data_IF_283331521380
#
_entry.id   IF_283331521380
#
_cell.length_a   1.000
_cell.length_b   1.000
_cell.length_c   1.000
_cell.angle_alpha   90.00
_cell.angle_beta   90.00
_cell.angle_gamma   90.00
#
_symmetry.space_group_name_H-M   'P 1'
#
loop_
_entity.id
_entity.type
_entity.pdbx_description
1 polymer ?
#
# COMPACT_ATOMS: atom_id res chain seq x y z
N UNK A 1 -11.36 -4.94 -20.69
CA UNK A 1 -10.17 -6.10 -20.28
C UNK A 1 -9.49 -5.15 -19.15
N UNK A 2 -8.72 -3.85 -19.00
CA UNK A 2 -8.02 -3.02 -18.35
C UNK A 2 -6.34 -3.50 -19.13
N UNK A 3 -6.35 -4.52 -19.69
CA UNK A 3 -5.05 -5.03 -20.30
C UNK A 3 -3.73 -3.41 -20.61
N UNK A 4 -2.80 -3.39 -20.49
CA UNK A 4 -1.82 -2.09 -21.30
C UNK A 4 -0.59 -2.98 -22.21
N UNK A 5 -0.67 -2.20 -23.46
CA UNK A 5 -0.19 -2.90 -24.43
C UNK A 5 0.77 -1.83 -24.89
N UNK A 6 2.00 -2.17 -24.58
CA UNK A 6 3.81 -1.28 -25.55
C UNK A 6 3.64 -1.25 -26.79
N UNK A 7 3.52 0.16 -27.24
CA UNK A 7 3.08 0.14 -28.91
C UNK A 7 4.17 0.99 -29.37
N UNK A 8 4.72 0.35 -30.60
CA UNK A 8 5.59 1.49 -31.66
C UNK A 8 4.67 2.51 -32.27
N UNK A 9 5.51 3.05 -32.46
CA UNK A 9 4.97 4.20 -33.75
C UNK A 9 3.84 3.69 -34.50
N UNK A 10 3.91 2.69 -35.14
CA UNK A 10 2.76 2.02 -36.13
C UNK A 10 1.67 1.53 -35.67
N UNK A 11 2.19 0.80 -34.79
CA UNK A 11 1.14 0.62 -34.13
C UNK A 11 0.18 1.41 -33.46
N UNK A 12 0.90 2.09 -32.85
CA UNK A 12 0.04 3.88 -32.29
C UNK A 12 -0.87 4.11 -33.07
N UNK A 13 -0.01 4.52 -34.34
CA UNK A 13 -1.14 5.07 -35.38
C UNK A 13 -2.18 4.37 -35.85
N UNK A 14 -2.32 2.83 -36.18
CA UNK A 14 -3.08 2.20 -36.89
C UNK A 14 -4.56 1.95 -35.63
N UNK A 15 -3.84 1.82 -34.37
CA UNK A 15 -4.52 1.26 -33.37
C UNK A 15 -5.68 3.07 -33.32
N UNK A 16 -5.53 4.29 -33.35
CA UNK A 16 -5.72 5.72 -33.00
C UNK A 16 -6.60 5.91 -34.12
N UNK A 17 -6.53 4.95 -35.06
CA UNK A 17 -7.90 5.02 -36.56
C UNK A 17 -8.90 4.20 -36.40
N UNK A 18 -8.82 2.74 -35.52
CA UNK A 18 -8.73 1.26 -36.18
C UNK A 18 -10.60 2.01 -35.59
N UNK A 19 -11.20 2.56 -35.03
CA UNK A 19 -12.55 2.76 -34.75
C UNK A 19 -13.41 3.82 -35.98
N UNK A 20 -12.59 4.80 -36.59
CA UNK A 20 -12.99 5.09 -36.80
C UNK A 20 -12.44 5.12 -39.04
N UNK A 21 -11.77 4.23 -38.89
CA UNK A 21 -11.50 3.85 -40.31
C UNK A 21 -11.22 1.97 -41.07
N UNK A 22 -11.96 1.96 -42.00
CA UNK A 22 -11.13 0.58 -42.57
C UNK A 22 -9.84 0.27 -42.70
N UNK A 23 -9.42 -1.19 -42.50
CA UNK A 23 -7.95 -1.31 -42.55
C UNK A 23 -7.33 -0.80 -43.69
N UNK A 24 -8.51 -0.85 -45.37
CA UNK A 24 -7.78 -0.29 -45.99
C UNK A 24 -7.46 0.95 -46.16
N UNK A 25 -8.41 1.69 -45.48
CA UNK A 25 -8.18 3.10 -45.60
C UNK A 25 -7.05 3.57 -44.70
N UNK A 26 -6.51 2.64 -43.56
CA UNK A 26 -5.62 2.72 -43.09
C UNK A 26 -4.21 2.67 -43.63
N UNK A 27 -4.35 1.79 -44.66
CA UNK A 27 -2.90 1.30 -44.81
C UNK A 27 -2.79 2.33 -46.01
N UNK A 28 -3.83 2.86 -46.71
CA UNK A 28 -3.83 3.83 -47.39
C UNK A 28 -3.34 4.84 -47.13
N UNK A 29 -3.91 5.69 -45.91
CA UNK A 29 -3.16 6.76 -45.55
C UNK A 29 -1.71 7.02 -45.12
N UNK A 30 -1.45 5.53 -44.37
CA UNK A 30 -0.11 5.17 -43.73
C UNK A 30 0.78 4.91 -44.21
N UNK A 31 1.02 4.48 -45.86
CA UNK A 31 1.73 3.82 -46.70
C UNK A 31 2.80 4.40 -46.94
N UNK A 32 2.40 6.42 -46.90
CA UNK A 32 3.82 6.80 -47.37
C UNK A 32 4.55 6.93 -46.69
N UNK A 33 4.64 6.75 -44.94
CA UNK A 33 4.84 6.63 -43.99
C UNK A 33 5.82 5.35 -43.26
N UNK A 34 4.86 4.59 -43.61
CA UNK A 34 5.40 2.89 -42.99
C UNK A 34 5.73 2.14 -44.38
N UNK A 35 5.96 0.96 -44.18
CA UNK A 35 6.24 -0.29 -45.12
C UNK A 35 4.31 -0.73 -45.19
N UNK A 36 3.83 -1.04 -46.26
CA UNK A 36 2.60 -1.56 -46.98
C UNK A 36 2.68 -3.08 -46.07
N UNK A 37 3.34 -3.94 -46.10
CA UNK A 37 3.54 -5.54 -45.39
C UNK A 37 3.41 -5.44 -44.51
N UNK A 38 4.59 -4.39 -43.56
CA UNK A 38 4.41 -4.15 -42.51
C UNK A 38 3.46 -3.27 -42.01
N UNK A 39 2.90 -2.66 -42.20
CA UNK A 39 1.14 -2.44 -41.84
C UNK A 39 0.29 -3.45 -42.10
N UNK A 40 -0.08 -4.13 -42.58
CA UNK A 40 -0.95 -5.75 -42.65
C UNK A 40 -0.63 -6.82 -41.70
N UNK A 41 0.92 -6.57 -41.53
CA UNK A 41 1.24 -7.71 -40.16
C UNK A 41 0.41 -6.76 -38.93
N UNK A 42 0.64 -5.68 -39.30
CA UNK A 42 0.57 -4.65 -37.84
C UNK A 42 -1.70 -4.78 -37.34
N UNK A 43 -1.90 -4.84 -38.70
CA UNK A 43 -3.52 -5.09 -38.61
C UNK A 43 -4.05 -6.17 -38.28
N UNK A 44 -3.26 -7.33 -38.96
CA UNK A 44 -3.55 -8.75 -38.40
C UNK A 44 -3.52 -8.85 -36.59
N UNK A 45 -2.32 -8.41 -35.83
CA UNK A 45 -2.21 -8.57 -34.91
C UNK A 45 -3.18 -7.76 -34.20
N UNK A 46 -3.52 -6.37 -34.47
CA UNK A 46 -4.86 -5.70 -34.13
C UNK A 46 -5.96 -6.54 -34.07
N UNK A 47 -6.44 -7.31 -35.13
CA UNK A 47 -7.54 -8.23 -35.34
C UNK A 47 -7.04 -9.48 -34.44
N UNK A 48 -6.24 -10.27 -33.98
CA UNK A 48 -6.20 -11.27 -32.92
C UNK A 48 -6.29 -10.58 -31.65
N UNK A 49 -5.98 -9.13 -31.64
CA UNK A 49 -6.12 -8.89 -29.61
C UNK A 49 -7.35 -8.62 -30.14
N UNK A 50 -8.25 -8.32 -30.85
CA UNK A 50 -9.46 -7.54 -30.48
C UNK A 50 -10.42 -9.20 -30.58
N UNK A 51 -10.36 -9.80 -31.15
CA UNK A 51 -10.64 -11.59 -30.65
C UNK A 51 -10.40 -12.33 -29.89
N UNK A 52 -9.25 -11.71 -29.34
CA UNK A 52 -8.57 -12.33 -27.71
C UNK A 52 -9.79 -11.47 -26.81
N UNK A 53 -10.00 -10.33 -27.05
CA UNK A 53 -10.97 -9.93 -26.02
C UNK A 53 -9.98 -8.83 -25.58
N UNK A 54 -8.61 -8.64 -25.37
CA UNK A 54 -7.61 -8.08 -25.50
C UNK A 54 -7.31 -6.16 -25.41
N UNK A 55 -8.39 -5.68 -26.75
CA UNK A 55 -8.06 -4.90 -27.12
C UNK A 55 -9.68 -4.18 -27.52
N UNK A 56 -10.12 -3.36 -27.37
CA UNK A 56 -11.45 -2.50 -28.00
C UNK A 56 -12.21 -3.67 -26.97
N UNK A 57 -11.80 -4.35 -26.31
CA UNK A 57 -13.25 -4.97 -25.36
C UNK A 57 -14.21 -4.50 -24.84
N UNK A 58 -15.33 -5.15 -24.62
CA UNK A 58 -16.82 -4.38 -24.15
C UNK A 58 -16.45 -4.61 -22.52
N UNK A 59 -16.43 -3.55 -22.00
CA UNK A 59 -16.65 -3.39 -20.21
C UNK A 59 -17.48 -3.56 -20.36
N UNK A 60 -17.90 -4.34 -19.57
CA UNK A 60 -19.16 -4.69 -18.60
C UNK A 60 -19.00 -4.27 -17.78
N UNK A 61 -17.59 -3.72 -16.73
CA UNK A 61 -17.73 -3.47 -15.47
C UNK A 61 -18.19 -1.71 -15.56
N UNK A 62 -17.85 -1.03 -16.38
CA UNK A 62 -18.53 -0.13 -16.96
C UNK A 62 -20.36 0.17 -16.68
N UNK A 63 -20.89 -0.81 -17.41
CA UNK A 63 -22.20 -0.82 -17.25
C UNK A 63 -22.97 -1.81 -16.37
N UNK A 64 -21.68 -2.54 -15.17
CA UNK A 64 -22.54 -3.64 -14.19
C UNK A 64 -21.89 -2.73 -13.05
N UNK A 65 -23.00 -1.86 -12.34
CA UNK A 65 -22.77 -1.53 -10.91
C UNK A 65 -22.39 -2.68 -10.51
N UNK A 66 -22.02 -2.33 -9.44
CA UNK A 66 -22.16 -4.20 -8.45
C UNK A 66 -23.51 -3.62 -7.77
N UNK A 67 -24.13 -4.99 -7.78
CA UNK A 67 -25.27 -5.31 -7.43
C UNK A 67 -24.92 -4.52 -5.61
N UNK A 68 -26.63 -4.49 -4.83
CA UNK A 68 -26.05 -4.27 -3.34
C UNK A 68 -25.53 -5.39 -2.53
N UNK A 69 -25.84 -6.55 -3.02
CA UNK A 69 -25.47 -8.20 -2.55
C UNK A 69 -23.92 -7.75 -2.46
N UNK A 70 -23.18 -7.39 -3.57
CA UNK A 70 -22.15 -7.43 -4.14
C UNK A 70 -21.11 -5.90 -3.43
N UNK A 71 -21.92 -5.11 -2.71
CA UNK A 71 -21.45 -4.08 -2.29
C UNK A 71 -21.89 -4.02 -0.82
N UNK A 72 -22.41 -5.62 -0.25
CA UNK A 72 -22.33 -5.71 1.26
C UNK A 72 -21.02 -5.80 1.51
N UNK A 73 -20.79 -5.46 3.11
CA UNK A 73 -19.16 -5.54 3.66
C UNK A 73 -19.33 -6.75 4.03
N UNK A 74 -17.92 -7.44 2.92
CA UNK A 74 -17.74 -8.89 3.07
C UNK A 74 -16.72 -9.35 4.48
N UNK A 75 -16.41 -10.37 4.44
CA UNK A 75 -15.48 -11.04 5.68
C UNK A 75 -14.40 -10.06 5.86
N UNK A 76 -13.84 -10.08 7.24
CA UNK A 76 -12.66 -9.08 7.48
C UNK A 76 -10.94 -10.23 7.54
N UNK A 77 -10.36 -10.14 6.61
CA UNK A 77 -9.34 -11.11 6.85
C UNK A 77 -8.19 -10.18 7.04
N UNK A 78 -8.11 -9.08 7.56
CA UNK A 78 -6.54 -8.37 7.79
C UNK A 78 -7.05 -7.38 9.13
N UNK A 79 -6.33 -7.12 10.00
CA UNK A 79 -6.04 -6.40 11.60
C UNK A 79 -5.21 -5.49 11.85
N UNK A 80 -5.33 -4.26 11.24
CA UNK A 80 -4.08 -3.91 12.38
C UNK A 80 -4.16 -3.79 13.87
N UNK A 81 -3.56 -4.49 14.55
CA UNK A 81 -3.45 -4.12 15.90
C UNK A 81 -2.63 -3.07 16.59
N UNK A 82 -3.00 -1.57 17.32
CA UNK A 82 -2.42 -1.11 17.53
C UNK A 82 -1.86 -1.08 19.33
N UNK A 83 -0.68 -1.39 19.12
CA UNK A 83 -0.47 -2.59 20.55
C UNK A 83 0.13 -1.36 21.06
N UNK A 84 0.43 0.13 20.79
CA UNK A 84 0.92 0.87 21.53
C UNK A 84 0.46 2.22 21.26
N UNK A 85 -0.09 3.13 21.87
CA UNK A 85 -0.51 4.50 21.72
C UNK A 85 0.37 4.94 22.52
N UNK A 86 1.73 5.12 22.49
CA UNK A 86 2.65 5.52 22.30
C UNK A 86 3.88 5.35 21.27
N UNK A 87 4.86 6.34 21.17
CA UNK A 87 6.03 6.38 20.91
C UNK A 87 7.25 6.61 21.26
N UNK A 88 8.61 6.30 21.21
CA UNK A 88 9.94 6.80 21.19
C UNK A 88 10.49 7.99 20.39
N UNK A 89 9.91 8.22 19.16
CA UNK A 89 10.06 9.22 17.79
C UNK A 89 8.82 10.45 18.07
N UNK A 90 8.81 11.81 17.78
CA UNK A 90 8.43 12.59 17.29
C UNK A 90 8.08 13.17 16.04
N UNK A 91 7.55 12.44 15.40
CA UNK A 91 7.48 12.67 13.97
C UNK A 91 7.09 13.73 13.02
N UNK A 92 7.04 15.09 12.43
CA UNK A 92 6.49 16.55 12.47
C UNK A 92 5.45 15.88 11.79
N UNK A 93 5.41 14.47 10.48
CA UNK A 93 3.98 14.49 9.86
C UNK A 93 3.05 13.37 10.45
N UNK A 94 3.47 13.26 11.51
CA UNK A 94 2.85 11.51 11.92
C UNK A 94 1.27 12.34 12.46
N UNK A 95 0.26 11.16 11.63
CA UNK A 95 -0.61 11.12 11.44
C UNK A 95 -1.16 10.67 13.34
N UNK A 96 -0.58 10.05 13.56
CA UNK A 96 -1.20 9.68 14.83
C UNK A 96 -1.10 10.48 16.29
N UNK A 97 -0.81 11.55 16.11
CA UNK A 97 -0.31 12.72 16.89
C UNK A 97 0.64 11.75 18.21
N UNK A 98 2.00 11.65 17.31
CA UNK A 98 3.14 10.64 18.04
C UNK A 98 2.88 9.61 18.95
N UNK A 99 1.84 8.97 18.31
CA UNK A 99 1.92 7.80 18.75
C UNK A 99 0.57 7.67 19.48
N UNK A 100 -0.01 8.64 19.94
CA UNK A 100 -1.86 8.61 21.35
C UNK A 100 -2.80 8.73 20.08
N UNK A 101 -3.00 8.75 19.01
CA UNK A 101 -4.31 8.88 18.23
C UNK A 101 -4.84 10.09 18.71
N UNK A 102 -4.67 10.95 19.40
CA UNK A 102 -5.32 11.92 19.98
C UNK A 102 -6.17 11.36 21.43
N UNK A 103 -5.69 10.51 21.50
CA UNK A 103 -5.87 10.24 22.74
C UNK A 103 -5.08 10.34 23.78
N UNK A 104 -5.18 9.25 24.94
CA UNK A 104 -4.09 8.74 25.80
C UNK A 104 -2.76 7.93 26.10
N UNK A 105 -2.12 8.43 26.12
CA UNK A 105 -0.95 6.95 26.48
C UNK A 105 -1.23 5.88 26.90
N UNK A 106 -1.02 4.54 26.03
CA UNK A 106 -1.58 3.40 26.57
C UNK A 106 -0.87 2.17 25.82
N UNK A 107 -0.87 0.87 26.68
CA UNK A 107 -0.27 0.19 25.96
C UNK A 107 -1.63 -1.34 25.69
N UNK A 108 -1.38 -1.66 25.07
CA UNK A 108 -2.60 -3.05 24.61
C UNK A 108 -2.77 -3.95 25.78
N UNK A 109 -3.30 -4.07 26.74
CA UNK A 109 -3.13 -5.70 27.34
C UNK A 109 -3.26 -7.11 26.75
N UNK A 110 -2.23 -7.36 27.33
CA UNK A 110 -2.68 -9.30 26.61
C UNK A 110 -3.67 -9.88 26.05
N UNK A 111 -4.93 -9.66 27.12
CA UNK A 111 -6.38 -10.04 26.93
C UNK A 111 -7.21 -9.62 25.74
N UNK A 112 -7.13 -7.76 25.35
CA UNK A 112 -7.43 -7.00 24.76
C UNK A 112 -6.74 -7.94 23.24
N UNK A 113 -5.58 -7.83 23.09
CA UNK A 113 -5.07 -8.26 21.99
C UNK A 113 -5.71 -9.57 21.32
N UNK A 114 -5.70 -10.97 22.04
CA UNK A 114 -6.68 -11.96 22.74
C UNK A 114 -7.36 -12.20 21.94
N UNK A 115 -8.49 -11.31 22.33
CA UNK A 115 -9.64 -11.12 21.88
C UNK A 115 -9.93 -10.96 20.78
N UNK A 116 -9.21 -9.59 20.17
CA UNK A 116 -8.89 -9.05 19.07
C UNK A 116 -8.73 -10.31 17.85
N UNK A 117 -7.66 -11.03 17.72
CA UNK A 117 -7.58 -12.26 17.21
C UNK A 117 -8.56 -13.45 16.92
N UNK A 118 -9.07 -13.28 18.13
CA UNK A 118 -10.71 -14.44 18.00
C UNK A 118 -11.46 -13.68 17.38
N UNK A 119 -11.59 -12.62 17.04
CA UNK A 119 -12.90 -11.78 16.75
C UNK A 119 -12.28 -11.68 15.02
N UNK A 120 -11.08 -11.41 14.95
CA UNK A 120 -10.81 -11.76 13.83
C UNK A 120 -10.97 -13.04 12.96
N UNK A 121 -10.91 -14.09 13.72
CA UNK A 121 -11.33 -15.54 13.42
C UNK A 121 -12.65 -15.92 13.14
N UNK A 122 -13.51 -15.10 14.21
CA UNK A 122 -15.07 -15.53 13.88
C UNK A 122 -15.59 -14.53 12.65
N UNK A 123 -15.29 -13.10 12.55
CA UNK A 123 -15.41 -12.66 11.29
C UNK A 123 -14.96 -12.59 10.00
N UNK A 124 -13.89 -13.43 9.84
CA UNK A 124 -13.29 -14.28 9.39
C UNK A 124 -13.83 -15.17 7.70
N UNK A 125 -14.74 -15.92 7.89
CA UNK A 125 -16.17 -16.57 7.08
C UNK A 125 -14.87 -17.42 7.00
N UNK A 126 -14.81 -18.24 5.80
CA UNK A 126 -14.18 -19.26 5.20
C UNK A 126 -12.76 -18.96 4.37
N UNK A 127 -11.92 -18.09 4.91
CA UNK A 127 -10.65 -17.38 4.59
C UNK A 127 -9.68 -18.21 5.88
N UNK A 128 -9.04 -18.53 4.86
CA UNK A 128 -8.12 -19.55 5.53
C UNK A 128 -6.92 -18.80 6.38
N UNK A 129 -6.36 -17.63 5.41
CA UNK A 129 -5.36 -16.76 5.51
C UNK A 129 -5.88 -15.44 6.28
N UNK A 130 -4.94 -15.17 7.19
CA UNK A 130 -5.57 -13.96 8.16
C UNK A 130 -4.26 -13.12 8.46
N UNK A 131 -4.15 -11.93 8.00
CA UNK A 131 -3.44 -10.52 8.18
C UNK A 131 -3.45 -9.97 9.01
N UNK A 132 -2.14 -9.91 10.70
CA UNK A 132 -2.18 -9.18 11.68
C UNK A 132 -1.20 -8.05 11.80
N UNK A 133 -1.25 -6.75 11.40
CA UNK A 133 0.20 -6.09 11.31
C UNK A 133 -0.19 -5.60 12.21
N UNK A 134 1.14 -5.31 13.31
CA UNK A 134 1.51 -4.89 14.64
C UNK A 134 1.84 -3.47 14.58
N UNK A 135 1.02 -2.59 15.09
CA UNK A 135 1.63 -1.14 14.73
C UNK A 135 1.30 -0.18 16.09
N UNK A 136 0.98 0.60 15.89
CA UNK A 136 0.89 1.82 17.07
C UNK A 136 1.63 3.09 16.85
N UNK A 137 2.11 3.53 17.86
CA UNK A 137 2.78 5.03 17.89
C UNK A 137 4.45 3.96 17.46
N UNK A 138 4.91 3.44 18.12
CA UNK A 138 5.79 2.29 18.30
C UNK A 138 5.58 1.14 18.72
N UNK A 139 5.26 -0.02 18.08
CA UNK A 139 5.11 -1.65 18.89
C UNK A 139 5.74 -1.77 19.44
N UNK A 140 7.37 -1.88 19.44
CA UNK A 140 8.25 -2.35 20.21
C UNK A 140 8.12 -1.88 21.87
N UNK A 141 7.55 -0.74 22.16
CA UNK A 141 7.55 -0.41 23.33
C UNK A 141 6.02 -1.64 24.49
N UNK A 142 5.84 -2.23 23.64
CA UNK A 142 4.95 -3.37 23.67
C UNK A 142 5.12 -4.92 23.49
N UNK A 143 6.75 -4.92 22.66
CA UNK A 143 6.86 -6.11 21.91
C UNK A 143 6.96 -7.09 23.24
N UNK A 144 6.98 -7.41 24.17
CA UNK A 144 6.57 -8.33 25.26
C UNK A 144 4.98 -9.45 24.94
N UNK A 145 3.91 -7.87 24.85
CA UNK A 145 2.87 -8.08 24.39
C UNK A 145 2.67 -8.64 23.21
N UNK A 146 3.29 -8.49 21.88
CA UNK A 146 3.35 -8.84 20.57
C UNK A 146 3.74 -9.91 20.54
N UNK A 147 5.32 -10.68 21.33
CA UNK A 147 5.70 -11.91 21.36
C UNK A 147 4.46 -12.96 21.56
N UNK A 148 4.00 -12.69 22.44
CA UNK A 148 2.60 -13.28 23.68
C UNK A 148 1.57 -13.73 22.66
N UNK A 149 1.63 -12.84 21.65
CA UNK A 149 -0.09 -12.49 20.44
C UNK A 149 0.26 -13.39 19.58
N UNK A 150 1.18 -13.58 19.16
CA UNK A 150 2.13 -14.53 18.30
C UNK A 150 1.89 -15.82 18.42
N UNK A 151 2.74 -16.24 19.65
CA UNK A 151 2.55 -17.58 20.36
C UNK A 151 1.15 -18.23 20.63
N UNK A 152 0.44 -17.45 20.67
CA UNK A 152 -1.51 -17.35 20.94
C UNK A 152 -1.62 -17.42 19.59
N UNK A 153 -1.30 -16.84 18.82
CA UNK A 153 -2.11 -16.62 17.15
C UNK A 153 -1.51 -18.46 16.46
N UNK A 154 -0.50 -18.95 17.17
CA UNK A 154 0.55 -20.35 16.59
C UNK A 154 -0.75 -21.57 17.31
N UNK A 155 -1.15 -20.86 18.47
CA UNK A 155 -2.44 -21.99 19.21
C UNK A 155 -3.62 -21.79 18.80
N UNK A 156 -4.03 -20.96 18.18
CA UNK A 156 -5.55 -20.72 17.29
C UNK A 156 -5.52 -20.88 15.86
N UNK A 157 -4.21 -21.18 15.39
CA UNK A 157 -4.42 -21.87 14.11
C UNK A 157 -4.59 -23.34 14.31
N UNK A 158 -3.65 -23.75 15.30
CA UNK A 158 -4.20 -25.18 15.64
C UNK A 158 -5.50 -25.76 16.14
N UNK A 159 -6.00 -25.25 16.36
CA UNK A 159 -7.74 -25.46 16.62
C UNK A 159 -8.10 -24.89 15.34
N UNK A 160 -8.06 -23.91 14.53
CA UNK A 160 -9.33 -23.46 13.67
C UNK A 160 -8.99 -23.80 12.26
N UNK A 161 -7.89 -24.44 12.07
CA UNK A 161 -7.26 -24.66 10.69
C UNK A 161 -7.01 -23.35 10.00
N UNK A 162 -7.14 -22.27 10.31
CA UNK A 162 -6.72 -20.65 9.86
C UNK A 162 -4.80 -20.88 9.79
N UNK A 163 -4.48 -19.50 9.39
CA UNK A 163 -2.94 -19.43 9.22
C UNK A 163 -3.08 -17.67 9.82
N UNK A 164 -2.42 -17.51 10.27
CA UNK A 164 -1.88 -16.36 10.64
C UNK A 164 -0.41 -15.59 10.07
N UNK A 165 -0.39 -14.07 9.45
CA UNK A 165 0.32 -13.75 8.62
C UNK A 165 0.68 -12.57 9.41
N UNK A 166 1.55 -12.81 10.30
CA UNK A 166 2.37 -11.56 11.15
C UNK A 166 2.63 -10.80 10.64
N UNK A 167 2.75 -9.41 10.46
CA UNK A 167 4.16 -8.12 10.00
C UNK A 167 3.85 -7.26 11.29
N UNK A 168 5.25 -6.31 11.40
CA UNK A 168 5.41 -5.65 12.17
C UNK A 168 5.64 -4.45 11.35
N UNK A 169 5.52 -3.14 11.85
CA UNK A 169 5.82 -1.63 11.66
C UNK A 169 6.35 -1.15 12.70
N UNK A 170 7.73 -0.75 12.46
CA UNK A 170 8.71 -0.26 13.62
C UNK A 170 9.35 0.72 12.93
N UNK A 171 9.74 1.67 14.06
CA UNK A 171 10.68 3.12 13.47
C UNK A 171 12.05 2.23 13.28
N UNK A 172 12.53 1.27 13.62
CA UNK A 172 13.87 0.11 13.83
C UNK A 172 14.98 1.54 14.79
N UNK A 173 14.07 2.16 15.60
CA UNK A 173 15.36 3.27 16.85
C UNK A 173 15.79 2.16 17.62
N UNK A 174 14.98 1.37 18.42
CA UNK A 174 15.48 0.49 19.69
C UNK A 174 14.91 -0.63 18.89
N UNK A 175 16.32 -1.41 18.05
CA UNK A 175 16.00 -3.17 17.75
C UNK A 175 17.02 -3.56 18.79
N UNK A 176 17.10 -4.92 19.04
CA UNK A 176 18.32 -5.79 20.03
C UNK A 176 18.12 -6.66 18.57
N UNK A 177 19.09 -7.70 18.82
CA UNK A 177 19.27 -9.11 18.05
C UNK A 177 18.57 -9.80 18.36
N UNK A 178 18.12 -10.36 19.25
CA UNK A 178 17.33 -10.77 19.48
C UNK A 178 15.82 -10.44 19.53
N UNK A 179 15.16 -9.35 18.78
CA UNK A 179 14.30 -8.98 18.70
C UNK A 179 14.22 -9.49 16.41
N UNK A 180 15.38 -9.04 15.79
CA UNK A 180 15.69 -9.33 14.69
C UNK A 180 15.54 -11.02 14.58
N UNK A 181 15.67 -11.84 15.49
CA UNK A 181 15.91 -13.20 15.37
C UNK A 181 14.35 -13.80 15.46
N UNK A 182 13.75 -13.11 16.58
CA UNK A 182 12.20 -13.08 16.41
C UNK A 182 11.58 -12.79 15.51
N UNK A 183 11.85 -11.68 14.39
CA UNK A 183 11.26 -11.23 13.60
C UNK A 183 11.24 -12.21 12.23
N UNK A 184 12.60 -13.28 11.73
CA UNK A 184 12.88 -13.77 10.92
C UNK A 184 11.87 -14.56 11.33
N UNK A 185 11.47 -15.28 12.64
CA UNK A 185 10.92 -16.22 12.73
C UNK A 185 9.37 -16.51 12.71
N UNK A 186 9.13 -14.88 13.04
CA UNK A 186 7.64 -15.18 12.84
C UNK A 186 6.74 -14.09 12.42
N UNK A 187 7.90 -13.18 12.13
CA UNK A 187 6.85 -12.36 11.20
C UNK A 187 7.00 -12.93 9.49
N UNK A 188 5.88 -12.59 8.97
CA UNK A 188 5.66 -12.75 7.33
C UNK A 188 6.22 -11.64 6.84
N UNK A 189 6.51 -10.48 7.22
CA UNK A 189 6.97 -9.11 6.76
C UNK A 189 7.01 -8.32 7.87
N UNK A 190 8.18 -7.56 7.43
CA UNK A 190 8.11 -6.07 8.45
C UNK A 190 8.57 -5.34 7.62
N UNK A 191 7.95 -4.25 8.52
CA UNK A 191 8.33 -2.46 7.59
C UNK A 191 9.24 -1.63 8.46
N UNK A 192 10.30 -1.12 8.01
CA UNK A 192 11.16 -0.04 8.81
C UNK A 192 11.25 1.09 8.45
N UNK A 193 10.39 2.17 9.12
CA UNK A 193 10.37 3.19 8.93
C UNK A 193 11.44 4.06 8.74
N UNK A 194 12.66 4.53 7.30
CA UNK A 194 13.22 5.38 7.31
C UNK A 194 12.84 6.29 5.80
N UNK A 195 13.11 7.40 6.07
CA UNK A 195 12.74 8.58 4.94
C UNK A 195 13.66 8.76 3.71
N UNK A 196 14.96 7.94 4.40
CA UNK A 196 15.69 8.25 2.57
C UNK A 196 17.24 8.77 3.97
N UNK A 197 17.53 10.04 3.25
CA UNK A 197 19.03 10.96 3.24
C UNK A 197 18.78 11.28 5.19
N UNK A 198 19.96 11.19 5.88
CA UNK A 198 19.87 11.71 7.31
C UNK A 198 19.57 12.98 7.61
N UNK A 199 19.92 13.99 6.76
CA UNK A 199 19.40 15.18 7.28
C UNK A 199 17.62 15.71 7.07
N UNK A 200 16.64 14.66 6.01
CA UNK A 200 16.01 14.41 5.64
C UNK A 200 14.78 13.81 7.07
N UNK A 201 15.49 13.02 6.98
CA UNK A 201 15.25 11.83 8.22
C UNK A 201 15.38 12.27 9.31
N UNK A 202 16.20 12.89 9.64
CA UNK A 202 16.28 13.62 11.23
C UNK A 202 15.88 14.80 11.09
N UNK A 203 15.51 15.12 10.77
CA UNK A 203 14.38 16.82 10.96
C UNK A 203 12.97 15.90 10.67
N UNK A 204 12.45 15.22 10.13
CA UNK A 204 11.28 14.92 9.97
C UNK A 204 10.91 14.08 11.19
N UNK A 205 11.75 12.85 11.70
CA UNK A 205 11.46 12.01 12.49
C UNK A 205 12.72 12.05 14.03
N UNK A 206 12.59 13.43 14.69
CA UNK A 206 13.57 13.62 15.87
C UNK A 206 12.95 12.25 17.20
N UNK A 207 14.14 12.73 18.03
CA UNK A 207 13.76 11.46 19.05
C UNK A 207 12.70 12.59 19.89
N UNK A 208 12.09 11.96 21.17
CA UNK A 208 11.62 12.37 21.94
C UNK A 208 12.03 13.56 22.79
N UNK A 209 13.59 13.24 22.63
CA UNK A 209 14.18 14.36 23.31
C UNK A 209 14.80 15.46 22.13
N UNK A 210 14.75 15.62 21.29
CA UNK A 210 15.04 16.37 20.25
C UNK A 210 16.23 15.78 19.10
N UNK A 211 17.03 15.06 19.57
CA UNK A 211 18.24 14.53 18.73
C UNK A 211 17.36 13.60 17.45
N UNK A 212 18.88 13.65 16.70
CA UNK A 212 18.20 12.85 15.39
C UNK A 212 17.99 11.15 15.67
N UNK A 213 17.69 10.30 14.59
CA UNK A 213 17.32 9.15 15.05
C UNK A 213 17.47 8.20 13.80
N UNK A 214 18.10 8.82 12.71
CA UNK A 214 18.45 7.80 11.75
C UNK A 214 19.84 7.37 11.54
N UNK A 215 20.97 7.40 12.63
CA UNK A 215 22.25 6.30 12.54
C UNK A 215 22.31 4.96 13.32
N UNK A 216 21.04 5.62 14.04
CA UNK A 216 20.51 3.82 15.25
C UNK A 216 19.25 2.93 14.16
N UNK A 217 18.58 3.69 13.76
CA UNK A 217 17.35 3.60 12.58
C UNK A 217 17.50 2.65 11.51
N UNK A 218 18.93 3.53 10.79
CA UNK A 218 19.38 2.81 9.41
C UNK A 218 20.56 1.55 9.66
N UNK A 219 21.44 1.56 10.86
CA UNK A 219 22.09 0.46 11.37
C UNK A 219 21.08 -0.66 11.76
N UNK A 220 19.73 -1.00 12.35
CA UNK A 220 18.94 -1.34 12.79
C UNK A 220 18.35 -1.72 11.53
N UNK A 221 17.86 -1.13 10.48
CA UNK A 221 17.30 -1.47 9.59
C UNK A 221 17.97 -2.55 8.46
N UNK A 222 19.25 -1.99 8.30
CA UNK A 222 20.30 -2.59 7.21
C UNK A 222 20.45 -4.20 8.04
N UNK A 223 21.09 -4.36 9.35
CA UNK A 223 20.48 -5.68 10.05
C UNK A 223 19.35 -6.53 9.65
N UNK A 224 18.31 -6.21 9.91
CA UNK A 224 17.34 -6.88 9.58
C UNK A 224 16.81 -7.16 8.10
N UNK A 225 17.39 -6.19 7.10
CA UNK A 225 17.70 -6.69 5.68
C UNK A 225 17.88 -7.65 5.13
N UNK A 226 19.28 -7.51 5.93
CA UNK A 226 20.59 -8.83 5.54
C UNK A 226 19.95 -10.23 6.32
N UNK A 227 19.97 -9.90 7.66
CA UNK A 227 19.24 -11.57 7.99
C UNK A 227 17.99 -11.98 7.21
N UNK A 228 17.42 -10.97 6.83
CA UNK A 228 15.89 -11.72 6.36
C UNK A 228 16.66 -11.57 4.39
N UNK A 229 17.75 -11.86 3.59
CA UNK A 229 18.48 -12.02 2.75
C UNK A 229 17.62 -11.37 1.61
N UNK A 230 17.52 -9.77 1.85
CA UNK A 230 17.24 -8.97 1.44
C UNK A 230 15.15 -9.18 0.70
N UNK A 231 14.76 -10.42 1.39
CA UNK A 231 13.08 -10.52 1.38
C UNK A 231 12.12 -10.59 2.51
N UNK A 232 10.61 -10.24 1.87
CA UNK A 232 10.19 -10.10 3.28
C UNK A 232 10.29 -8.40 3.96
N UNK A 233 10.80 -7.88 3.38
CA UNK A 233 10.76 -6.32 4.46
C UNK A 233 10.54 -5.16 3.51
N UNK A 234 9.97 -4.17 3.93
CA UNK A 234 10.27 -2.89 3.22
C UNK A 234 10.91 -1.92 3.63
N UNK A 235 12.19 -0.92 3.55
CA UNK A 235 11.95 0.23 3.70
C UNK A 235 11.29 1.38 3.59
N UNK A 236 10.56 1.92 4.36
CA UNK A 236 8.96 2.59 3.86
C UNK A 236 9.25 4.05 4.37
N UNK A 237 9.39 5.20 3.62
CA UNK A 237 9.89 6.29 3.91
C UNK A 237 8.45 7.34 3.34
N UNK A 238 8.87 8.40 3.49
CA UNK A 238 7.26 9.56 3.55
C UNK A 238 8.01 10.84 3.49
N UNK A 239 7.80 11.23 2.20
CA UNK A 239 8.03 12.44 1.45
C UNK A 239 7.26 13.73 1.59
N UNK A 240 7.43 15.29 1.97
CA UNK A 240 6.65 16.31 2.29
C UNK A 240 7.04 17.05 1.53
N UNK A 241 6.61 18.23 1.62
CA UNK A 241 6.96 19.42 0.91
C UNK A 241 8.06 19.81 1.02
N UNK A 242 9.35 19.65 1.93
CA UNK A 242 10.37 19.41 2.70
C UNK A 242 11.25 18.77 1.86
N UNK A 243 11.14 17.66 1.11
CA UNK A 243 11.75 16.73 0.52
C UNK A 243 10.94 16.44 -1.03
N UNK A 244 10.83 17.24 -1.70
CA UNK A 244 10.39 17.09 -3.01
C UNK A 244 11.26 16.66 -4.10
N UNK A 245 12.09 16.53 -3.66
CA UNK A 245 13.79 15.83 -4.30
C UNK A 245 13.11 13.94 -4.02
N UNK A 246 12.57 13.84 -3.09
CA UNK A 246 12.52 12.70 -3.13
C UNK A 246 13.10 11.34 -3.52
N UNK A 247 13.23 11.43 -4.73
CA UNK A 247 13.88 10.70 -5.72
C UNK A 247 15.38 10.34 -5.50
N UNK A 248 16.02 11.03 -4.53
CA UNK A 248 17.38 11.24 -4.12
C UNK A 248 17.26 10.74 -2.92
N UNK A 249 15.94 10.22 -1.82
CA UNK A 249 16.11 9.54 -0.98
C UNK A 249 15.45 8.45 -1.10
N UNK A 250 14.93 8.18 -2.47
CA UNK A 250 14.47 6.73 -2.78
C UNK A 250 16.26 5.97 -3.14
N UNK A 251 16.95 6.96 -4.05
CA UNK A 251 18.17 6.69 -4.19
C UNK A 251 19.22 6.06 -3.70
N UNK A 252 19.39 7.42 -2.13
CA UNK A 252 20.17 7.09 -0.97
C UNK A 252 19.85 5.75 -0.30
N UNK A 253 18.41 5.36 -0.23
CA UNK A 253 18.41 3.78 0.18
C UNK A 253 18.93 2.88 -0.23
N UNK A 254 18.85 3.27 -1.48
CA UNK A 254 19.35 2.15 -2.87
C UNK A 254 20.58 1.61 -2.76
N UNK A 255 21.69 3.14 -2.08
CA UNK A 255 22.80 3.02 -2.02
C UNK A 255 23.21 2.40 -0.89
N UNK A 256 22.42 2.81 0.30
CA UNK A 256 22.36 1.84 1.56
C UNK A 256 22.25 0.54 1.58
N UNK A 257 22.17 -0.20 0.05
CA UNK A 257 22.23 -1.61 0.21
C UNK A 257 20.69 -2.11 0.13
N UNK A 258 19.65 -1.44 0.40
CA UNK A 258 18.58 -2.07 0.67
C UNK A 258 17.87 -2.04 -0.77
N UNK A 259 17.29 -3.44 -1.14
CA UNK A 259 16.17 -3.86 -2.01
C UNK A 259 14.81 -3.77 -2.14
N UNK A 260 14.72 -3.55 -1.15
CA UNK A 260 12.84 -3.23 -1.05
C UNK A 260 12.78 -1.78 -0.21
N UNK A 261 12.24 -0.92 -1.60
CA UNK A 261 12.04 0.02 -0.92
C UNK A 261 10.41 0.54 -1.30
N UNK A 262 10.19 1.52 -0.53
CA UNK A 262 8.78 2.34 -0.24
C UNK A 262 9.02 3.70 0.17
N UNK A 263 8.88 4.51 -0.67
CA UNK A 263 8.82 5.97 -0.42
C UNK A 263 7.46 6.70 -0.54
N UNK A 264 6.55 6.92 0.23
CA UNK A 264 5.39 7.35 0.12
C UNK A 264 5.41 8.86 0.58
N UNK A 265 4.25 9.41 -0.51
CA UNK A 265 3.74 11.14 -0.25
C UNK A 265 2.64 10.95 1.06
N UNK A 266 2.72 11.76 1.70
CA UNK A 266 2.58 12.44 3.08
C UNK A 266 1.26 12.64 2.66
N UNK A 267 0.31 12.14 3.76
CA UNK A 267 -1.19 12.11 3.44
C UNK A 267 -1.39 13.57 4.76
N UNK A 268 -1.75 14.30 4.39
CA UNK A 268 -1.95 15.81 5.51
C UNK A 268 -3.49 16.57 4.86
N UNK A 269 -3.72 17.40 6.10
CA UNK A 269 -4.28 18.33 5.67
C UNK A 269 -3.72 19.13 5.13
N UNK A 270 -4.26 20.40 3.72
CA UNK A 270 -3.40 21.46 3.27
C UNK A 270 -3.25 22.13 4.16
N UNK A 271 -3.76 22.54 5.02
CA UNK A 271 -3.32 22.94 6.34
C UNK A 271 -2.15 23.14 7.37
N UNK A 272 -1.67 21.46 7.13
CA UNK A 272 -0.21 21.26 7.77
C UNK A 272 0.72 21.82 6.98
N UNK A 273 1.36 22.13 7.64
CA UNK A 273 3.14 23.24 7.06
C UNK A 273 3.74 22.07 6.35
N UNK A 274 3.43 20.41 6.49
CA UNK A 274 4.30 19.45 5.74
C UNK A 274 3.22 18.86 4.72
N UNK A 275 2.34 19.30 4.66
CA UNK A 275 1.35 19.07 2.97
C UNK A 275 1.89 19.23 1.44
N UNK A 276 1.75 18.11 0.84
CA UNK A 276 1.51 18.24 -0.32
C UNK A 276 0.45 18.62 -1.06
N UNK A 277 0.88 20.10 -1.76
CA UNK A 277 -0.60 20.71 -2.60
C UNK A 277 0.07 20.59 -3.89
N UNK A 278 -1.27 21.15 -4.78
CA UNK A 278 -1.71 21.00 -5.92
C UNK A 278 -0.54 21.25 -6.89
N UNK A 279 -0.08 22.58 -6.44
CA UNK A 279 0.67 22.95 -7.36
C UNK A 279 2.45 22.66 -7.16
N UNK A 280 2.61 21.87 -6.46
CA UNK A 280 4.08 20.93 -6.18
C UNK A 280 4.04 19.63 -7.19
N UNK A 281 2.82 19.29 -7.88
CA UNK A 281 2.28 17.88 -8.63
C UNK A 281 3.66 17.68 -9.85
N UNK A 282 3.79 18.59 -10.69
CA UNK A 282 4.59 19.01 -11.68
C UNK A 282 5.81 18.62 -11.32
N UNK A 283 6.13 19.32 -10.09
CA UNK A 283 8.14 19.06 -9.82
C UNK A 283 8.13 17.57 -9.27
N UNK A 284 6.75 16.73 -8.35
CA UNK A 284 6.86 15.87 -8.02
C UNK A 284 6.70 14.72 -9.33
N UNK A 285 5.62 14.96 -10.68
CA UNK A 285 5.98 13.72 -11.65
C UNK A 285 7.42 13.96 -12.00
N UNK A 286 8.30 15.32 -12.18
CA UNK A 286 9.81 14.93 -12.98
C UNK A 286 10.70 14.39 -11.78
N UNK A 287 10.18 14.20 -10.38
CA UNK A 287 10.80 13.72 -9.92
C UNK A 287 10.59 11.82 -10.06
N UNK A 288 9.60 11.29 -10.01
CA UNK A 288 9.24 10.03 -10.81
C UNK A 288 10.00 9.84 -11.63
N UNK A 289 9.88 10.83 -13.15
CA UNK A 289 11.10 10.69 -14.35
C UNK A 289 12.87 10.54 -14.07
N UNK A 290 12.67 11.49 -13.50
CA UNK A 290 14.39 11.20 -12.48
C UNK A 290 14.51 10.10 -11.85
N UNK A 291 13.53 9.27 -11.25
CA UNK A 291 13.92 7.92 -10.75
C UNK A 291 13.44 7.31 -11.45
N UNK A 292 12.51 7.11 -12.48
CA UNK A 292 12.25 5.76 -13.52
C UNK A 292 13.21 5.85 -14.89
N UNK A 293 14.40 7.05 -14.70
CA UNK A 293 15.53 6.80 -15.43
C UNK A 293 16.87 5.77 -15.18
N UNK A 294 17.25 6.98 -13.97
CA UNK A 294 17.96 5.94 -12.79
C UNK A 294 17.68 4.65 -12.50
N UNK A 295 16.52 4.62 -11.86
CA UNK A 295 15.96 2.70 -11.68
C UNK A 295 16.01 2.12 -13.26
N UNK A 296 16.37 2.12 -14.22
CA UNK A 296 16.23 1.49 -15.31
C UNK A 296 18.09 1.33 -15.89
N UNK A 297 18.61 2.36 -15.52
CA UNK A 297 19.63 2.26 -15.78
C UNK A 297 20.93 1.52 -14.66
N UNK A 298 20.02 1.46 -13.90
CA UNK A 298 20.82 0.92 -12.76
C UNK A 298 20.35 -0.89 -12.61
N UNK A 299 18.99 -0.75 -13.21
CA UNK A 299 18.80 -2.90 -13.49
C UNK A 299 19.71 -3.41 -14.59
N UNK A 300 19.97 -2.37 -15.37
CA UNK A 300 21.34 -2.27 -16.73
C UNK A 300 22.85 -2.69 -16.47
N UNK A 301 22.83 -2.26 -14.82
CA UNK A 301 24.03 -2.26 -14.73
C UNK A 301 24.18 -3.77 -13.46
N UNK A 302 22.74 -4.24 -13.01
CA UNK A 302 23.00 -5.26 -12.14
C UNK A 302 22.70 -4.75 -10.62
N UNK A 303 22.65 -3.13 -10.70
CA UNK A 303 22.25 -2.82 -9.19
C UNK A 303 20.86 -2.16 -8.80
N UNK A 304 19.81 -3.65 -9.20
CA UNK A 304 18.86 -3.38 -8.84
C UNK A 304 17.93 -3.13 -7.66
N UNK A 305 17.01 -2.73 -7.48
CA UNK A 305 16.53 -2.36 -6.23
C UNK A 305 14.52 -2.68 -6.54
N UNK A 306 13.81 -3.26 -5.51
CA UNK A 306 12.38 -3.19 -5.83
C UNK A 306 11.75 -1.92 -5.33
N UNK A 307 11.30 -0.67 -6.29
CA UNK A 307 10.68 0.57 -6.26
C UNK A 307 8.82 0.08 -5.85
N UNK A 308 8.03 -0.07 -4.48
CA UNK A 308 6.71 0.10 -4.64
C UNK A 308 6.13 0.52 -5.67
N UNK A 309 6.25 1.40 -5.73
CA UNK A 309 5.37 2.36 -6.91
C UNK A 309 5.85 2.01 -8.21
N UNK A 310 6.83 1.24 -8.87
CA UNK A 310 7.01 0.50 -10.24
C UNK A 310 6.77 -0.55 -10.25
N UNK A 311 6.35 -1.13 -9.15
CA UNK A 311 5.77 -2.58 -8.97
C UNK A 311 4.15 -2.96 -9.60
N UNK A 312 3.56 -2.53 -11.11
CA UNK A 312 2.52 -2.76 -11.51
C UNK A 312 2.59 -3.96 -12.27
N UNK A 313 1.59 -4.80 -12.23
CA UNK A 313 1.86 -5.85 -13.23
C UNK A 313 0.58 -5.15 -14.39
N UNK A 314 1.24 -5.07 -15.29
CA UNK A 314 0.93 -4.52 -16.63
C UNK A 314 0.53 -5.99 -17.32
N UNK A 315 0.76 -7.09 -16.66
CA UNK A 315 0.59 -8.08 -18.47
C UNK A 315 -0.53 -8.92 -18.07
N UNK A 316 -0.48 -9.15 -16.69
CA UNK A 316 -1.96 -9.86 -16.37
C UNK A 316 -3.25 -9.39 -16.23
N UNK A 317 -3.21 -8.01 -16.10
CA UNK A 317 -4.34 -7.13 -16.01
C UNK A 317 -4.81 -7.40 -15.16
N UNK A 318 -5.79 -6.12 -14.30
CA UNK A 318 -6.61 -5.92 -12.97
C UNK A 318 -7.58 -7.03 -12.93
N UNK A 319 -7.40 -7.16 -11.83
CA UNK A 319 -8.62 -8.52 -11.15
C UNK A 319 -9.89 -7.07 -10.88
N UNK A 320 -10.95 -7.36 -11.20
CA UNK A 320 -11.31 -6.14 -11.37
C UNK A 320 -12.23 -6.13 -9.89
N UNK A 321 -12.87 -7.16 -9.73
CA UNK A 321 -13.31 -7.49 -8.04
C UNK A 321 -12.38 -7.06 -6.77
N UNK A 322 -11.05 -7.05 -7.20
CA UNK A 322 -10.08 -6.35 -6.22
C UNK A 322 -9.70 -5.60 -6.28
N UNK A 323 -10.16 -4.88 -7.18
CA UNK A 323 -9.68 -3.55 -7.81
C UNK A 323 -10.57 -2.28 -7.77
N UNK A 324 -12.11 -2.87 -7.53
CA UNK A 324 -12.65 -2.09 -6.95
C UNK A 324 -12.86 -1.00 -6.10
N UNK A 325 -12.69 -1.59 -4.62
CA UNK A 325 -12.49 -1.21 -3.25
C UNK A 325 -10.89 -0.97 -2.63
N UNK A 326 -10.06 -0.66 -3.26
CA UNK A 326 -9.33 -0.16 -3.02
C UNK A 326 -8.24 -1.14 -1.41
N UNK A 327 -7.51 -0.70 -1.03
CA UNK A 327 -7.09 -1.46 0.33
C UNK A 327 -8.10 -2.41 1.34
N UNK A 328 -9.56 -2.03 1.13
CA UNK A 328 -10.33 -2.77 1.79
C UNK A 328 -10.90 -1.94 3.20
N UNK A 329 -9.90 -1.17 3.56
CA UNK A 329 -10.29 -0.26 4.89
C UNK A 329 -11.91 -0.21 5.20
N UNK A 330 -12.28 -0.84 6.08
CA UNK A 330 -13.70 -0.81 6.68
C UNK A 330 -14.57 -2.10 6.44
N UNK A 331 -14.23 -2.71 5.31
CA UNK A 331 -14.55 -3.95 4.69
C UNK A 331 -14.32 -5.35 4.91
N UNK A 332 -12.53 -5.43 4.32
CA UNK A 332 -12.25 -6.60 4.76
C UNK A 332 -10.77 -6.21 5.66
N UNK A 333 -10.80 -5.09 6.06
CA UNK A 333 -9.31 -4.49 6.96
C UNK A 333 -9.92 -3.59 7.76
N UNK A 334 -9.60 -4.07 8.92
CA UNK A 334 -10.07 -2.93 10.26
C UNK A 334 -8.57 -2.71 11.18
N UNK A 335 -8.77 -1.59 12.10
CA UNK A 335 -7.55 -1.44 13.23
C UNK A 335 -8.80 -1.93 14.63
N UNK A 336 -7.32 -2.07 15.46
CA UNK A 336 -8.11 -2.26 16.50
C UNK A 336 -7.15 -1.22 17.18
N UNK A 337 -7.71 -0.51 18.23
CA UNK A 337 -7.05 0.00 19.54
C UNK A 337 -6.65 -0.48 20.64
N UNK A 338 -5.85 0.21 21.36
CA UNK A 338 -5.31 -0.12 22.78
C UNK A 338 -6.04 -0.94 23.62
N UNK A 339 -7.40 0.26 23.73
CA UNK A 339 -8.36 -0.41 24.41
C UNK A 339 -9.52 -1.19 23.99
N UNK A 340 -9.71 -1.94 22.82
CA UNK A 340 -10.26 -2.58 22.22
C UNK A 340 -11.03 -1.72 20.72
N UNK A 341 -11.21 -0.90 20.96
CA UNK A 341 -12.19 0.18 20.13
C UNK A 341 -11.97 -0.49 18.39
N UNK A 342 -12.83 -0.64 17.70
CA UNK A 342 -12.85 -0.95 15.97
C UNK A 342 -12.78 0.41 15.27
N UNK A 343 -11.63 0.89 14.25
CA UNK A 343 -11.86 1.66 13.57
C UNK A 343 -12.03 1.18 12.24
N UNK A 344 -12.19 1.82 10.96
CA UNK A 344 -12.27 1.22 9.32
C UNK A 344 -10.24 1.08 8.83
N UNK A 345 -9.42 1.68 9.73
CA UNK A 345 -8.45 1.92 9.27
C UNK A 345 -7.56 2.60 10.31
N UNK A 346 -6.13 2.76 10.52
CA UNK A 346 -5.53 3.54 11.61
C UNK A 346 -5.46 4.80 11.62
N UNK A 347 -5.78 5.88 9.86
CA UNK A 347 -5.99 6.79 10.00
C UNK A 347 -7.40 7.44 10.63
N UNK A 348 -8.03 6.54 10.61
CA UNK A 348 -9.42 6.86 11.16
C UNK A 348 -9.23 7.06 12.96
N UNK A 349 -8.40 6.41 13.27
CA UNK A 349 -8.60 6.18 15.06
C UNK A 349 -9.04 8.23 15.44
N UNK A 350 -9.89 8.13 16.28
CA UNK A 350 -9.52 8.94 16.94
C UNK A 350 -10.66 10.15 16.64
N UNK A 351 -10.65 9.88 15.66
CA UNK A 351 -11.74 10.85 14.22
C UNK A 351 -13.55 10.32 15.18
N UNK A 352 -13.90 11.64 15.58
CA UNK A 352 -15.68 11.24 15.55
C UNK A 352 -16.45 10.44 14.66
N UNK A 353 -17.19 9.54 14.97
CA UNK A 353 -18.18 8.73 13.72
C UNK A 353 -17.54 7.89 13.39
N UNK A 354 -16.63 7.82 13.58
CA UNK A 354 -15.53 6.52 12.36
C UNK A 354 -15.13 5.09 13.83
N UNK A 355 -15.43 5.04 15.07
CA UNK A 355 -15.45 4.10 15.86
C UNK A 355 -16.56 2.95 15.10
N UNK A 356 -16.26 1.71 14.92
CA UNK A 356 -17.39 0.69 14.61
C UNK A 356 -18.31 -0.39 15.32
N UNK A 357 -17.54 0.11 16.49
CA UNK A 357 -17.74 -0.74 17.85
C UNK A 357 -16.51 -1.03 18.32
N UNK A 358 -16.36 -2.47 19.14
CA UNK A 358 -14.89 -3.43 20.04
C UNK A 358 -15.40 -4.51 19.98
N UNK A 359 -14.18 -4.94 20.04
CA UNK A 359 -13.97 -6.77 20.27
C UNK A 359 -14.23 -7.43 21.46
N UNK A 360 -14.01 -6.29 22.43
CA UNK A 360 -14.65 -6.67 23.75
C UNK A 360 -15.91 -7.64 23.83
N UNK A 361 -16.99 -6.54 23.19
CA UNK A 361 -18.44 -7.46 23.13
C UNK A 361 -18.76 -7.89 21.70
N UNK A 362 -17.57 -7.48 20.90
CA UNK A 362 -18.25 -8.40 19.28
C UNK A 362 -18.89 -7.33 18.65
N UNK A 363 -18.91 -6.23 19.12
CA UNK A 363 -19.87 -5.34 18.47
C UNK A 363 -19.13 -4.44 17.35
N UNK A 364 -20.08 -3.97 16.11
CA UNK A 364 -19.55 -4.13 14.85
C UNK A 364 -20.72 -2.88 14.06
N UNK A 365 -20.76 -1.79 13.84
CA UNK A 365 -21.67 -1.02 13.20
C UNK A 365 -21.42 -1.28 11.66
N UNK A 366 -22.33 -1.95 11.20
CA UNK A 366 -22.25 -2.20 9.81
C UNK A 366 -22.92 -0.64 8.99
N UNK A 367 -23.32 0.28 9.59
CA UNK A 367 -23.45 1.52 8.69
C UNK A 367 -22.16 1.91 8.51
N UNK A 368 -21.46 2.38 9.24
CA UNK A 368 -20.20 3.00 9.02
C UNK A 368 -19.22 1.85 7.50
N UNK A 369 -19.36 0.96 7.99
CA UNK A 369 -18.80 -0.43 6.89
C UNK A 369 -19.39 -0.07 5.81
N UNK A 370 -20.69 0.02 4.94
CA UNK A 370 -21.57 -0.05 4.16
C UNK A 370 -21.09 1.25 3.62
N UNK A 371 -20.50 2.46 4.28
CA UNK A 371 -20.36 3.55 3.67
C UNK A 371 -18.69 3.32 3.02
N UNK A 372 -17.89 2.87 3.78
CA UNK A 372 -16.95 2.29 3.24
C UNK A 372 -16.87 1.37 2.08
N UNK A 373 -17.99 0.29 1.77
CA UNK A 373 -18.06 -0.55 0.98
C UNK A 373 -18.40 0.12 -0.66
N UNK A 374 -18.93 1.38 0.01
CA UNK A 374 -19.69 2.46 -1.40
C UNK A 374 -18.50 2.82 -1.68
N UNK A 375 -17.21 3.36 -1.58
CA UNK A 375 -16.34 4.28 -1.64
C UNK A 375 -15.53 3.57 -2.12
N UNK A 376 -16.09 2.91 -3.72
CA UNK A 376 -15.48 2.14 -4.58
C UNK A 376 -15.54 3.55 -5.82
N UNK A 377 -14.50 3.29 -7.27
CA UNK A 377 -13.53 3.54 -8.18
C UNK A 377 -14.93 4.52 -8.95
N UNK A 378 -16.66 3.13 -9.19
CA UNK A 378 -17.21 3.72 -9.85
C UNK A 378 -18.30 4.41 -9.34
N UNK A 379 -18.33 4.95 -7.72
CA UNK A 379 -18.99 5.71 -6.90
C UNK A 379 -18.09 7.02 -7.08
N UNK A 380 -17.15 7.47 -7.20
CA UNK A 380 -15.80 8.72 -6.98
C UNK A 380 -16.08 9.16 -8.94
N UNK A 381 -16.60 10.09 -9.03
CA UNK A 381 -17.24 10.91 -10.36
C UNK A 381 -15.60 11.24 -10.95
N UNK A 382 -14.81 11.77 -10.65
CA UNK A 382 -13.40 11.19 -11.15
C UNK A 382 -12.51 9.99 -11.70
N UNK A 383 -13.27 9.29 -10.76
CA UNK A 383 -12.21 7.64 -11.16
C UNK A 383 -13.17 6.93 -12.44
N UNK A 384 -14.36 7.45 -12.17
CA UNK A 384 -15.32 6.18 -13.02
C UNK A 384 -15.36 6.21 -14.60
N UNK A 385 -14.21 7.24 -15.14
CA UNK A 385 -13.81 7.45 -16.41
C UNK A 385 -12.63 7.54 -16.78
N UNK A 386 -11.98 7.23 -15.47
CA UNK A 386 -10.52 7.46 -15.44
C UNK A 386 -9.55 6.08 -15.69
N UNK A 387 -9.07 6.37 -17.03
CA UNK A 387 -7.82 4.61 -17.80
C UNK A 387 -7.19 3.95 -16.53
N UNK A 388 -6.67 4.89 -15.30
CA UNK A 388 -5.94 3.82 -14.60
C UNK A 388 -7.13 3.71 -13.60
N UNK A 389 -8.14 3.75 -13.27
CA UNK A 389 -8.74 3.50 -12.12
C UNK A 389 -8.98 1.64 -11.40
N UNK A 390 -8.66 0.88 -12.84
CA UNK A 390 -8.29 -0.23 -11.68
C UNK A 390 -6.80 -0.98 -11.65
N UNK A 391 -6.25 0.16 -11.83
CA UNK A 391 -4.73 -0.20 -10.70
C UNK A 391 -4.93 1.11 -9.72
N UNK A 392 -5.24 2.21 -10.05
CA UNK A 392 -5.07 3.33 -9.10
C UNK A 392 -5.88 2.91 -7.88
N UNK A 393 -7.11 1.98 -8.17
CA UNK A 393 -8.21 1.50 -7.02
C UNK A 393 -8.70 2.93 -6.42
N UNK A 394 -8.71 4.09 -7.25
CA UNK A 394 -9.89 5.16 -6.39
C UNK A 394 -8.73 5.82 -5.49
N UNK A 395 -7.86 5.46 -5.03
CA UNK A 395 -6.99 6.38 -3.51
C UNK A 395 -7.45 6.15 -2.60
N UNK A 396 -7.55 6.68 -1.59
CA UNK A 396 -8.49 6.73 -0.06
C UNK A 396 -9.47 6.56 -0.02
N UNK A 397 -10.43 6.10 0.72
CA UNK A 397 -11.94 6.41 0.77
C UNK A 397 -11.82 7.88 1.07
#
# INVERSE_FOLDING_TARGET
>A
SGTVHLLDEMSYEVISRWEKETPEQIIGELSSRFDEEELKEVIEEVKVLIAGGTLFSYDASLHTVPSEEEMKPGVIKAMCLLVAHDCNLRCRYCFASTGTFHGQRLLMPLDIGKRALEFLIERSGSRKFLEVDFFGGEPMLNFGVVKQLVAYGRELEKKTGKTFRFTITTNAYDLKDEDIEFFNREMSNVVLSVDGRKEVHDFMRPTAQGGGSWDQAMANAKKVAAARNQQNYYVRGTFTNRSLDFSKDVLALADQGFEQISVEPVVLAPSSPYALLQEQLPGILEQYDILYKEYVKRRADGRWFSFFHFCVDLAGGPCIKKRLKGCGAGVEYVAVTADGEIFPCHQFVGRKGYCMGSVLDGTLDESIREKFAHAHVLNKEKCANCWARLYCTGGCA
#
